data_IF_942159780754
#
_entry.id   IF_942159780754
#
_cell.length_a   1.000
_cell.length_b   1.000
_cell.length_c   1.000
_cell.angle_alpha   90.00
_cell.angle_beta   90.00
_cell.angle_gamma   90.00
#
_symmetry.space_group_name_H-M   'P 1'
#
loop_
_entity.id
_entity.type
_entity.pdbx_description
1 polymer ?
#
# COMPACT_ATOMS: atom_id res chain seq x y z
N UNK A 1 6.65 -25.36 18.51
CA UNK A 1 6.25 -23.86 18.03
C UNK A 1 6.35 -23.10 19.41
N UNK A 2 7.69 -22.45 19.36
CA UNK A 2 7.40 -20.97 20.59
C UNK A 2 6.29 -20.63 20.39
N UNK A 3 5.12 -20.06 21.25
CA UNK A 3 4.33 -19.55 21.28
C UNK A 3 4.48 -17.80 21.63
N UNK A 4 4.11 -16.33 20.99
CA UNK A 4 4.29 -15.54 21.79
C UNK A 4 3.22 -15.62 23.33
N UNK A 5 4.43 -14.62 24.30
CA UNK A 5 3.65 -14.54 25.28
C UNK A 5 2.85 -13.48 25.73
N UNK A 6 1.79 -13.65 26.58
CA UNK A 6 0.63 -12.43 26.86
C UNK A 6 1.16 -11.67 27.76
N UNK A 7 1.16 -10.22 27.68
CA UNK A 7 1.73 -9.51 28.72
C UNK A 7 0.51 -9.33 30.10
N UNK A 8 1.09 -9.27 30.98
CA UNK A 8 -0.06 -9.06 32.06
C UNK A 8 -0.82 -8.40 32.16
N UNK A 9 -1.51 -8.13 32.89
CA UNK A 9 -2.95 -7.51 32.71
C UNK A 9 -2.71 -6.23 33.59
N UNK A 10 -1.27 -5.93 34.08
CA UNK A 10 -1.04 -4.78 35.13
C UNK A 10 -0.15 -3.79 34.37
N UNK A 11 0.36 -4.22 33.15
CA UNK A 11 1.35 -3.79 32.53
C UNK A 11 0.79 -3.04 31.60
N UNK A 12 1.48 -1.81 30.95
CA UNK A 12 1.36 -0.76 30.31
C UNK A 12 1.73 -1.40 28.71
N UNK A 13 0.79 -0.45 28.08
CA UNK A 13 0.93 -1.40 26.47
C UNK A 13 2.82 -0.48 25.93
N UNK A 14 3.17 -1.21 25.13
CA UNK A 14 4.58 -0.91 24.44
C UNK A 14 4.46 0.02 23.47
N UNK A 15 4.61 0.29 23.13
CA UNK A 15 5.30 1.35 21.74
C UNK A 15 7.29 1.48 22.29
N UNK A 16 8.05 0.79 21.91
CA UNK A 16 9.04 1.29 21.65
C UNK A 16 10.22 1.44 20.19
N UNK A 17 10.58 2.30 20.05
CA UNK A 17 11.44 2.37 18.90
C UNK A 17 12.73 2.85 19.33
N UNK A 18 13.62 2.11 18.65
CA UNK A 18 15.48 1.97 18.38
C UNK A 18 15.79 1.76 17.31
N UNK A 19 16.70 2.75 17.09
CA UNK A 19 17.13 2.58 15.94
C UNK A 19 19.04 2.46 15.70
N UNK A 20 19.24 1.52 15.24
CA UNK A 20 20.62 0.85 15.20
C UNK A 20 21.26 1.02 13.49
N UNK A 21 22.18 2.18 13.75
CA UNK A 21 22.50 2.10 12.05
C UNK A 21 21.55 2.72 10.82
N UNK A 22 21.11 1.89 10.29
CA UNK A 22 19.74 1.62 8.89
C UNK A 22 19.03 0.79 9.54
N UNK A 23 18.33 0.35 10.86
CA UNK A 23 17.43 -0.57 11.15
C UNK A 23 16.72 0.38 12.20
N UNK A 24 16.01 0.13 12.25
CA UNK A 24 14.48 0.47 13.42
C UNK A 24 14.07 -0.84 13.81
N UNK A 25 14.63 -1.20 15.07
CA UNK A 25 13.94 -2.00 15.90
C UNK A 25 12.46 -1.41 16.67
N UNK A 26 11.52 -1.80 16.21
CA UNK A 26 10.12 -1.67 16.81
C UNK A 26 9.41 -2.77 17.65
N UNK A 27 9.56 -2.66 18.81
CA UNK A 27 8.46 -3.19 20.25
C UNK A 27 6.95 -2.48 20.13
N UNK A 28 5.95 -3.54 19.95
CA UNK A 28 4.71 -2.68 19.56
C UNK A 28 3.69 -3.83 20.61
N UNK A 29 2.98 -3.15 21.18
CA UNK A 29 1.22 -4.29 21.83
C UNK A 29 0.25 -4.76 20.72
N UNK A 30 0.51 -6.07 20.08
CA UNK A 30 -1.22 -6.45 19.70
C UNK A 30 -1.89 -7.12 20.89
N UNK A 31 -3.28 -6.77 19.79
CA UNK A 31 -4.16 -7.17 20.16
C UNK A 31 -4.87 -8.68 19.13
N UNK A 32 -5.25 -9.83 19.44
CA UNK A 32 -5.89 -10.71 18.13
C UNK A 32 -7.15 -10.07 17.94
N UNK A 33 -8.02 -9.81 18.56
CA UNK A 33 -9.66 -8.89 18.41
C UNK A 33 -9.86 -7.89 18.66
N UNK A 34 -9.03 -7.04 19.46
CA UNK A 34 -9.47 -6.04 20.46
C UNK A 34 -10.20 -5.49 21.04
N UNK A 35 -10.95 -6.62 21.76
CA UNK A 35 -12.11 -6.75 22.34
C UNK A 35 -11.32 -6.31 23.30
N UNK A 36 -11.92 -6.00 24.99
CA UNK A 36 -11.98 -5.68 26.12
C UNK A 36 -11.23 -6.95 26.62
N UNK A 37 -10.79 -7.12 27.75
CA UNK A 37 -10.19 -8.72 28.07
C UNK A 37 -9.31 -9.70 27.64
N UNK A 38 -9.19 -9.33 26.49
CA UNK A 38 -8.04 -10.28 25.50
C UNK A 38 -6.95 -9.78 25.52
N UNK A 39 -5.98 -11.09 26.12
CA UNK A 39 -4.38 -11.08 25.83
C UNK A 39 -3.33 -10.31 24.99
N UNK A 40 -2.80 -9.09 25.65
CA UNK A 40 -1.92 -8.65 24.25
C UNK A 40 -0.32 -9.04 24.46
N UNK A 41 0.57 -9.03 23.40
CA UNK A 41 0.91 -9.56 23.08
C UNK A 41 2.00 -8.54 22.19
N UNK A 42 3.35 -8.20 23.00
CA UNK A 42 4.80 -7.70 22.47
C UNK A 42 5.05 -8.38 21.28
N UNK A 43 4.95 -7.93 19.79
CA UNK A 43 5.94 -7.74 19.00
C UNK A 43 6.95 -7.19 18.73
N UNK A 44 8.15 -8.19 17.91
CA UNK A 44 9.36 -7.15 17.94
C UNK A 44 9.19 -7.51 16.50
N UNK A 45 9.22 -5.92 15.55
CA UNK A 45 10.02 -5.78 14.19
C UNK A 45 11.01 -4.69 13.81
N UNK A 46 11.82 -5.28 12.74
CA UNK A 46 12.80 -4.56 12.02
C UNK A 46 12.32 -3.94 11.11
N UNK A 47 12.88 -2.55 11.02
CA UNK A 47 12.40 -1.60 9.31
C UNK A 47 13.99 -2.05 9.11
N UNK A 48 14.37 -1.88 7.55
CA UNK A 48 15.40 -2.06 6.93
C UNK A 48 15.73 -0.54 6.22
N UNK A 49 16.47 0.09 6.16
CA UNK A 49 16.56 1.17 5.21
C UNK A 49 18.29 1.30 4.76
N UNK A 50 18.65 0.13 4.56
CA UNK A 50 19.89 -0.44 3.80
C UNK A 50 19.86 0.19 2.70
N UNK A 51 19.44 0.17 1.82
CA UNK A 51 18.48 0.13 0.39
C UNK A 51 17.94 1.14 0.11
N UNK A 52 17.76 2.19 1.17
CA UNK A 52 17.00 3.44 0.89
C UNK A 52 17.69 4.40 0.95
N UNK A 53 17.47 5.56 -0.22
CA UNK A 53 18.47 6.70 -0.41
C UNK A 53 17.80 7.87 0.58
N UNK A 54 18.79 8.64 0.74
CA UNK A 54 18.41 10.17 1.40
C UNK A 54 17.84 10.71 0.79
N UNK A 55 17.84 10.92 -0.52
CA UNK A 55 16.39 11.58 -0.84
C UNK A 55 14.95 10.75 -0.26
N UNK A 56 15.34 9.12 -0.77
CA UNK A 56 13.57 8.77 -0.46
C UNK A 56 13.61 8.72 0.99
N UNK A 57 14.62 8.95 1.81
CA UNK A 57 14.39 9.35 3.42
C UNK A 57 13.88 10.51 3.72
N UNK A 58 14.28 11.50 3.16
CA UNK A 58 13.89 13.23 3.18
C UNK A 58 12.14 12.67 2.24
N UNK A 59 11.81 12.12 1.60
CA UNK A 59 10.58 11.72 1.32
C UNK A 59 9.78 11.13 2.30
N UNK A 60 9.82 10.10 2.75
CA UNK A 60 9.46 9.18 3.98
C UNK A 60 9.17 10.39 5.01
N UNK A 61 10.18 11.52 5.48
CA UNK A 61 9.58 12.53 6.12
C UNK A 61 8.71 13.24 5.57
N UNK A 62 8.35 14.09 4.60
CA UNK A 62 6.96 14.39 3.65
C UNK A 62 5.95 13.71 3.71
N UNK A 63 5.64 12.43 3.16
CA UNK A 63 4.92 11.24 3.21
C UNK A 63 4.97 9.94 3.54
N UNK A 64 4.36 9.93 5.18
CA UNK A 64 4.52 8.54 5.75
C UNK A 64 4.15 7.26 5.00
N UNK A 65 5.23 6.20 4.88
CA UNK A 65 4.75 4.83 4.52
C UNK A 65 3.51 4.11 5.69
N UNK A 66 2.98 4.23 5.10
CA UNK A 66 1.79 3.02 6.34
C UNK A 66 2.35 1.42 5.95
N UNK A 67 2.34 1.25 7.10
CA UNK A 67 2.52 -0.65 7.63
C UNK A 67 1.68 -0.91 8.08
N UNK A 68 0.54 -1.47 7.81
CA UNK A 68 -0.26 -2.11 8.89
C UNK A 68 -0.01 -3.49 8.99
N UNK A 69 0.96 -3.28 10.10
CA UNK A 69 1.62 -4.85 10.78
C UNK A 69 -0.06 -5.78 11.39
N UNK A 70 -0.43 -4.82 12.19
CA UNK A 70 -1.51 -5.39 12.90
C UNK A 70 -2.62 -6.19 12.00
N UNK A 71 -2.87 -5.18 11.12
CA UNK A 71 -4.26 -6.09 10.72
C UNK A 71 -3.08 -7.31 9.35
N UNK A 72 -2.31 -7.28 9.13
CA UNK A 72 -1.54 -8.27 8.37
C UNK A 72 -1.35 -9.79 9.67
N UNK A 73 -0.73 -9.53 10.76
CA UNK A 73 -0.56 -10.36 11.38
C UNK A 73 -2.02 -10.92 12.22
N UNK A 74 -3.25 -10.20 12.44
CA UNK A 74 -4.32 -10.66 12.66
C UNK A 74 -5.26 -12.01 11.21
N UNK A 75 -4.66 -11.90 9.99
CA UNK A 75 -4.98 -11.93 9.24
C UNK A 75 -4.22 -13.87 9.32
N UNK A 76 -2.86 -13.86 9.69
CA UNK A 76 -1.95 -14.92 9.32
C UNK A 76 -2.58 -16.11 9.99
N UNK A 77 -2.55 -17.02 9.63
CA UNK A 77 -3.01 -18.25 10.42
C UNK A 77 -1.69 -18.67 11.50
N UNK A 78 -0.69 -18.20 11.37
CA UNK A 78 0.79 -18.37 12.24
C UNK A 78 1.26 -17.45 13.22
N UNK A 79 0.25 -16.22 13.36
CA UNK A 79 0.03 -15.77 14.10
C UNK A 79 0.57 -15.51 15.43
N UNK A 80 0.75 -16.78 16.24
CA UNK A 80 1.32 -16.87 17.39
C UNK A 80 2.08 -17.13 17.25
N UNK A 81 2.53 -17.74 16.68
CA UNK A 81 4.38 -18.45 16.14
C UNK A 81 5.57 -17.37 16.32
N UNK A 82 5.87 -17.59 17.29
CA UNK A 82 7.16 -16.21 17.84
C UNK A 82 8.38 -16.43 16.99
N UNK A 83 8.72 -17.59 15.89
CA UNK A 83 9.90 -17.87 15.18
C UNK A 83 9.28 -16.93 13.86
N UNK A 84 7.76 -16.73 13.69
CA UNK A 84 7.61 -15.84 12.45
C UNK A 84 7.55 -14.74 12.72
N UNK A 85 6.92 -14.25 13.97
CA UNK A 85 6.19 -12.66 13.61
C UNK A 85 7.70 -12.15 14.95
N UNK A 86 8.58 -12.75 15.76
CA UNK A 86 9.39 -12.31 16.73
C UNK A 86 11.04 -11.33 15.83
N UNK A 87 11.20 -10.31 15.31
CA UNK A 87 12.44 -10.15 14.94
C UNK A 87 12.64 -10.03 13.14
N UNK A 88 10.80 -10.04 12.67
CA UNK A 88 10.42 -10.14 11.32
C UNK A 88 11.49 -8.94 11.07
N UNK A 89 11.64 -8.34 10.14
CA UNK A 89 12.25 -7.79 8.81
C UNK A 89 11.64 -7.11 7.82
N UNK A 90 11.20 -6.07 7.64
CA UNK A 90 10.62 -5.47 6.46
C UNK A 90 11.60 -4.23 6.15
N UNK A 91 11.74 -4.97 4.78
CA UNK A 91 12.45 -4.20 4.14
C UNK A 91 11.79 -2.57 3.25
N UNK A 92 12.01 -1.85 3.04
CA UNK A 92 11.71 0.03 3.38
C UNK A 92 11.11 0.05 1.52
N UNK A 93 12.55 -0.66 0.97
CA UNK A 93 12.44 -0.18 -0.08
C UNK A 93 11.57 -0.89 -0.82
N UNK A 94 10.81 -2.74 -0.79
CA UNK A 94 10.20 -3.40 -1.09
C UNK A 94 8.73 -2.14 -1.00
N UNK A 95 8.58 -1.96 -0.02
CA UNK A 95 7.09 -1.19 0.18
C UNK A 95 7.05 0.03 -0.60
N UNK A 96 8.24 0.84 -0.62
CA UNK A 96 8.15 2.13 -1.66
C UNK A 96 8.16 1.45 -2.78
N UNK A 97 8.19 0.79 -3.73
CA UNK A 97 8.23 0.12 -4.72
C UNK A 97 6.53 -0.62 -5.02
N UNK A 98 6.38 -0.96 -3.76
CA UNK A 98 4.81 -1.49 -4.09
C UNK A 98 4.01 -0.16 -3.77
N UNK A 99 3.85 0.66 -3.55
CA UNK A 99 2.94 2.43 -3.14
C UNK A 99 3.29 2.91 -4.41
N UNK A 100 4.58 2.67 -5.63
CA UNK A 100 4.93 3.40 -5.98
C UNK A 100 3.75 2.57 -7.65
N UNK A 101 4.20 1.51 -7.61
CA UNK A 101 3.28 0.82 -8.48
C UNK A 101 2.22 0.49 -8.49
N UNK A 102 1.16 1.06 -7.76
CA UNK A 102 -0.29 1.16 -6.91
C UNK A 102 -1.10 1.88 -8.07
N UNK A 103 -0.36 2.69 -8.75
CA UNK A 103 -1.41 3.73 -9.60
C UNK A 103 -1.58 3.41 -10.96
N UNK A 104 -2.08 1.99 -11.82
CA UNK A 104 -2.59 1.99 -12.32
C UNK A 104 -3.75 2.58 -13.10
N UNK A 105 -3.54 3.04 -13.94
CA UNK A 105 -4.51 4.36 -14.31
C UNK A 105 -5.72 3.30 -15.22
N UNK A 106 -5.38 2.00 -15.57
CA UNK A 106 -6.11 1.61 -16.46
C UNK A 106 -7.19 0.53 -15.36
N UNK A 107 -6.45 0.05 -14.34
CA UNK A 107 -7.19 -0.95 -13.39
C UNK A 107 -8.38 0.50 -12.47
N UNK A 108 -7.72 1.57 -12.51
CA UNK A 108 -8.72 2.26 -11.44
C UNK A 108 -10.07 3.12 -12.06
N UNK A 109 -9.99 3.02 -14.00
CA UNK A 109 -10.94 3.25 -14.88
C UNK A 109 -11.55 2.42 -14.94
N UNK A 110 -11.30 1.02 -15.05
CA UNK A 110 -12.19 -0.60 -14.92
C UNK A 110 -13.20 -0.26 -13.66
N UNK A 111 -12.41 0.02 -12.38
CA UNK A 111 -13.07 -0.43 -11.41
C UNK A 111 -14.04 0.90 -11.46
N UNK A 112 -13.97 2.04 -11.66
CA UNK A 112 -14.60 2.85 -12.15
C UNK A 112 -16.02 2.56 -12.77
N UNK A 113 -15.50 2.24 -13.86
CA UNK A 113 -16.55 1.71 -15.06
C UNK A 113 -17.64 -0.19 -14.39
N UNK A 114 -17.12 -0.37 -13.38
CA UNK A 114 -17.21 -1.85 -12.74
C UNK A 114 -18.65 -1.28 -11.64
N UNK A 115 -18.09 0.04 -10.93
CA UNK A 115 -19.42 0.19 -10.19
C UNK A 115 -20.05 1.40 -10.79
N UNK A 116 -20.43 1.60 -12.25
CA UNK A 116 -21.80 2.48 -13.07
C UNK A 116 -22.84 1.55 -13.12
N UNK A 117 -23.85 2.56 -13.51
CA UNK A 117 -25.32 1.63 -13.51
C UNK A 117 -25.12 1.55 -15.11
N UNK A 118 -25.88 1.26 -15.63
CA UNK A 118 -26.17 0.77 -16.87
C UNK A 118 -26.11 2.30 -17.74
N UNK A 119 -27.00 3.08 -17.21
CA UNK A 119 -27.25 4.24 -17.74
C UNK A 119 -25.66 4.94 -17.87
N UNK A 120 -25.07 5.01 -16.56
CA UNK A 120 -24.10 5.70 -16.96
C UNK A 120 -22.60 5.28 -17.29
N UNK A 121 -22.89 3.72 -17.44
CA UNK A 121 -21.95 2.88 -19.01
C UNK A 121 -22.47 3.31 -20.36
N UNK A 122 -23.40 3.76 -20.00
CA UNK A 122 -24.33 4.23 -21.51
C UNK A 122 -23.76 5.30 -22.26
N UNK A 123 -24.19 6.10 -21.13
CA UNK A 123 -23.06 7.78 -21.40
C UNK A 123 -22.24 7.89 -21.40
N UNK A 124 -20.88 6.85 -20.63
CA UNK A 124 -19.81 6.88 -20.96
C UNK A 124 -19.56 6.32 -22.58
N UNK A 125 -19.94 4.97 -22.91
CA UNK A 125 -19.80 4.75 -24.48
C UNK A 125 -20.20 5.99 -25.19
N UNK A 126 -21.49 6.63 -25.22
CA UNK A 126 -21.28 7.13 -26.13
C UNK A 126 -20.35 8.67 -26.08
N UNK A 127 -19.78 9.43 -25.27
CA UNK A 127 -19.03 10.02 -25.23
C UNK A 127 -17.55 9.49 -25.92
N UNK A 128 -17.12 8.19 -25.47
CA UNK A 128 -15.93 7.62 -26.27
C UNK A 128 -16.13 7.59 -27.34
N UNK A 129 -17.50 6.86 -28.14
CA UNK A 129 -17.57 7.01 -29.16
C UNK A 129 -17.43 8.33 -30.38
N UNK A 130 -17.76 9.54 -29.15
CA UNK A 130 -17.96 10.70 -30.14
C UNK A 130 -16.31 11.34 -29.92
N UNK A 131 -15.49 11.25 -28.84
CA UNK A 131 -14.38 11.12 -28.82
C UNK A 131 -13.75 10.52 -30.19
N UNK A 132 -13.81 9.34 -30.21
CA UNK A 132 -13.44 8.56 -31.68
C UNK A 132 -13.55 9.23 -33.06
N UNK A 133 -14.72 8.95 -32.94
CA UNK A 133 -15.34 10.26 -34.22
C UNK A 133 -14.47 11.23 -34.45
N UNK A 134 -13.99 12.18 -33.32
CA UNK A 134 -13.29 13.18 -33.73
C UNK A 134 -11.93 13.30 -33.22
N UNK A 135 -11.14 12.34 -33.16
CA UNK A 135 -9.83 12.00 -33.32
C UNK A 135 -9.60 11.52 -35.04
N UNK A 136 -10.78 10.92 -35.79
CA UNK A 136 -10.38 10.03 -36.83
C UNK A 136 -11.02 11.42 -37.85
N UNK A 137 -11.83 12.73 -37.55
CA UNK A 137 -12.20 13.97 -38.36
C UNK A 137 -10.62 14.12 -38.27
N UNK A 138 -10.32 14.63 -36.95
CA UNK A 138 -8.96 15.68 -37.32
C UNK A 138 -7.66 14.50 -37.70
N UNK A 139 -7.87 13.52 -38.26
CA UNK A 139 -6.17 12.51 -38.49
C UNK A 139 -7.02 13.13 -40.10
N UNK A 140 -8.04 13.14 -40.30
CA UNK A 140 -8.43 13.08 -42.11
C UNK A 140 -7.74 14.50 -42.38
N UNK A 141 -8.36 15.61 -41.44
CA UNK A 141 -7.81 16.83 -42.00
C UNK A 141 -6.75 17.07 -41.55
N UNK A 142 -5.96 17.16 -41.10
CA UNK A 142 -4.69 17.09 -40.97
C UNK A 142 -4.01 16.33 -42.12
N UNK A 143 -4.46 15.49 -42.76
CA UNK A 143 -4.10 14.65 -43.99
C UNK A 143 -4.32 15.15 -45.55
N UNK A 144 -5.57 16.03 -45.01
CA UNK A 144 -5.53 16.70 -46.14
C UNK A 144 -4.97 18.10 -46.23
N UNK A 145 -4.53 19.03 -45.04
CA UNK A 145 -3.91 19.88 -44.73
C UNK A 145 -2.67 19.84 -45.67
N UNK A 146 -1.19 18.59 -45.36
CA UNK A 146 -0.84 18.27 -45.86
C UNK A 146 -0.50 17.79 -47.38
N UNK A 147 -1.38 17.51 -47.99
CA UNK A 147 -1.37 17.38 -49.47
C UNK A 147 -2.04 18.49 -50.15
N UNK A 148 -2.12 19.96 -49.55
CA UNK A 148 -2.56 20.92 -50.53
C UNK A 148 -0.79 21.66 -50.80
N UNK A 149 -0.54 22.27 -52.64
CA UNK A 149 0.04 23.10 -52.97
C UNK A 149 0.55 23.92 -51.90
N UNK A 150 1.51 24.06 -52.12
CA UNK A 150 1.95 25.27 -51.20
C UNK A 150 2.03 26.28 -52.50
#
# INVERSE_FOLDING_TARGET
MNKLQPIPSGEQATLKTTIEGKIAHLVFTVKPNGEPGTPRYNLMQNLDFTDVSEVELLELASKPLRIDVQAIWRKAKDRMDEKVWSGRTWKVRDMLDQTRQKADPTAKVLKVAESMSKSERKALMELLKAIDATVDEKAKAKDIVEKLPK
#
